data_IF_947921245106
#
_entry.id   IF_947921245106
#
_cell.length_a   1.000
_cell.length_b   1.000
_cell.length_c   1.000
_cell.angle_alpha   90.00
_cell.angle_beta   90.00
_cell.angle_gamma   90.00
#
_symmetry.space_group_name_H-M   'P 1'
#
loop_
_entity.id
_entity.type
_entity.pdbx_description
1 polymer ?
#
# COMPACT_ATOMS: atom_id res chain seq x y z
N UNK A 1 28.80 18.31 -86.80
CA UNK A 1 29.65 17.64 -85.45
C UNK A 1 29.24 18.14 -84.61
N UNK A 2 28.28 17.00 -83.90
CA UNK A 2 27.15 17.09 -82.96
C UNK A 2 27.46 16.60 -81.49
N UNK A 3 27.50 17.60 -80.63
CA UNK A 3 27.79 17.04 -78.73
C UNK A 3 26.60 17.35 -78.55
N UNK A 4 25.63 16.15 -77.95
CA UNK A 4 25.20 15.95 -76.81
C UNK A 4 25.81 15.97 -75.27
N UNK A 5 25.31 16.73 -75.19
CA UNK A 5 25.14 17.03 -73.24
C UNK A 5 24.61 15.98 -72.63
N UNK A 6 24.76 14.93 -72.22
CA UNK A 6 23.67 14.22 -71.13
C UNK A 6 23.58 15.16 -69.99
N UNK A 7 22.53 15.66 -69.69
CA UNK A 7 22.12 15.65 -67.95
C UNK A 7 21.76 15.05 -67.36
N UNK A 8 22.55 14.69 -66.38
CA UNK A 8 22.19 13.41 -65.37
C UNK A 8 20.99 14.50 -64.04
N UNK A 9 20.13 14.06 -63.90
CA UNK A 9 18.89 14.55 -62.77
C UNK A 9 19.60 13.20 -61.43
N UNK A 10 20.11 14.24 -60.24
CA UNK A 10 20.02 13.43 -59.30
C UNK A 10 18.41 13.36 -58.64
N UNK A 11 17.46 12.44 -58.35
CA UNK A 11 16.52 12.53 -57.44
C UNK A 11 17.30 12.00 -56.03
N UNK A 12 17.20 13.06 -55.50
CA UNK A 12 17.50 12.81 -53.99
C UNK A 12 15.94 12.66 -53.18
N UNK A 13 15.50 11.00 -52.65
CA UNK A 13 14.71 10.68 -51.90
C UNK A 13 15.07 10.71 -50.62
N UNK A 14 14.54 11.99 -49.89
CA UNK A 14 13.76 12.40 -48.61
C UNK A 14 13.66 11.26 -48.04
N UNK A 15 14.10 10.16 -47.18
CA UNK A 15 13.56 9.26 -46.41
C UNK A 15 12.66 9.89 -44.68
N UNK A 16 12.14 10.58 -45.00
CA UNK A 16 10.96 10.96 -43.34
C UNK A 16 10.86 9.74 -42.65
N UNK A 17 11.51 9.58 -41.64
CA UNK A 17 11.56 8.36 -40.62
C UNK A 17 10.50 8.67 -40.05
N UNK A 18 9.11 8.18 -39.76
CA UNK A 18 8.51 8.63 -39.19
C UNK A 18 8.35 7.38 -37.98
N UNK A 19 8.63 8.67 -36.79
CA UNK A 19 8.83 7.56 -35.38
C UNK A 19 7.61 7.75 -34.61
N UNK A 20 6.98 6.12 -35.32
CA UNK A 20 6.24 5.39 -34.44
C UNK A 20 6.15 5.95 -32.53
N UNK A 21 5.34 7.21 -32.37
CA UNK A 21 5.70 7.29 -30.84
C UNK A 21 4.29 6.29 -30.25
N UNK A 22 4.74 4.94 -30.23
CA UNK A 22 3.67 4.08 -29.18
C UNK A 22 4.11 4.60 -28.11
N UNK A 23 2.97 5.00 -27.45
CA UNK A 23 2.28 5.43 -26.07
C UNK A 23 2.10 4.32 -25.87
N UNK A 24 3.25 3.80 -24.60
CA UNK A 24 2.34 2.79 -23.98
C UNK A 24 1.18 2.54 -23.05
N UNK A 25 0.33 2.46 -23.64
CA UNK A 25 -1.12 2.23 -22.65
C UNK A 25 -0.72 1.18 -21.63
N UNK A 26 -0.66 1.81 -20.31
CA UNK A 26 -0.66 1.24 -19.30
C UNK A 26 -1.83 -0.16 -19.36
N UNK A 27 -1.01 -1.16 -19.11
CA UNK A 27 -2.09 -2.90 -18.91
C UNK A 27 -2.99 -2.80 -17.95
N UNK A 28 -4.26 -2.43 -18.49
CA UNK A 28 -5.46 -2.47 -17.35
C UNK A 28 -5.27 -3.43 -16.42
N UNK A 29 -4.56 -3.52 -14.89
CA UNK A 29 -4.74 -3.99 -14.13
C UNK A 29 -5.83 -5.30 -14.09
N UNK A 30 -5.34 -6.22 -13.95
CA UNK A 30 -6.44 -7.34 -14.47
C UNK A 30 -6.77 -8.16 -12.62
N UNK A 31 -7.93 -7.62 -12.64
CA UNK A 31 -8.65 -7.81 -10.97
C UNK A 31 -8.72 -9.34 -10.67
N UNK A 32 -7.99 -10.33 -9.91
CA UNK A 32 -8.77 -11.97 -9.91
C UNK A 32 -10.23 -12.22 -9.50
N UNK A 33 -11.11 -12.73 -9.82
CA UNK A 33 -12.63 -12.41 -10.06
C UNK A 33 -13.16 -13.21 -8.30
N UNK A 34 -12.17 -13.71 -7.77
CA UNK A 34 -12.39 -14.12 -6.17
C UNK A 34 -11.73 -12.77 -5.24
N UNK A 35 -10.81 -12.20 -5.66
CA UNK A 35 -10.26 -11.08 -4.99
C UNK A 35 -11.78 -9.72 -5.10
N UNK A 36 -12.07 -9.36 -6.59
CA UNK A 36 -13.21 -8.63 -7.12
C UNK A 36 -14.51 -9.23 -5.74
N UNK A 37 -14.91 -10.38 -5.64
CA UNK A 37 -15.97 -10.92 -4.79
C UNK A 37 -15.46 -10.96 -3.17
N UNK A 38 -14.64 -10.90 -3.04
CA UNK A 38 -14.29 -10.83 -1.92
C UNK A 38 -14.03 -9.23 -0.97
N UNK A 39 -13.66 -7.98 -2.28
CA UNK A 39 -14.01 -6.58 -2.42
C UNK A 39 -15.41 -6.42 -2.07
N UNK A 40 -16.54 -7.00 -3.03
CA UNK A 40 -17.90 -7.00 -3.44
C UNK A 40 -18.94 -7.40 -2.36
N UNK A 41 -18.12 -8.01 -1.31
CA UNK A 41 -18.46 -8.83 -0.10
C UNK A 41 -19.50 -8.01 1.28
N UNK A 42 -21.01 -8.20 0.83
CA UNK A 42 -21.66 -7.59 1.67
C UNK A 42 -21.70 -8.38 3.04
N UNK A 43 -20.70 -8.65 3.53
CA UNK A 43 -20.56 -8.99 4.68
C UNK A 43 -19.74 -7.56 5.14
N UNK A 44 -19.04 -7.13 4.40
CA UNK A 44 -18.26 -5.69 4.45
C UNK A 44 -19.07 -4.26 5.27
N UNK A 45 -18.84 -4.02 6.39
CA UNK A 45 -19.33 -2.64 6.84
C UNK A 45 -19.33 -1.80 6.12
N UNK A 46 -20.50 -1.20 5.58
CA UNK A 46 -21.31 -0.72 4.69
C UNK A 46 -20.11 0.90 4.99
N UNK A 47 -19.72 1.27 6.27
CA UNK A 47 -18.54 2.30 6.28
C UNK A 47 -17.43 2.12 5.50
N UNK A 48 -16.93 0.76 5.21
CA UNK A 48 -15.77 0.71 4.73
C UNK A 48 -15.89 0.51 3.21
N UNK A 49 -17.07 -0.22 2.61
CA UNK A 49 -17.55 -0.04 1.51
C UNK A 49 -17.61 0.88 0.74
N UNK A 50 -18.21 2.28 1.60
CA UNK A 50 -18.35 3.94 0.89
C UNK A 50 -16.61 4.07 0.91
N UNK A 51 -16.18 3.99 1.45
CA UNK A 51 -14.57 4.24 1.02
C UNK A 51 -13.87 3.29 -0.49
N UNK A 52 -14.04 2.04 -1.35
CA UNK A 52 -13.44 1.70 -1.98
C UNK A 52 -13.36 2.43 -3.21
N UNK A 53 -14.56 3.45 -3.43
CA UNK A 53 -14.09 4.36 -4.16
C UNK A 53 -12.75 5.31 -4.80
N UNK A 54 -12.46 5.53 -3.33
CA UNK A 54 -11.20 6.11 -3.47
C UNK A 54 -9.91 5.41 -2.55
N UNK A 55 -9.81 4.02 -2.42
CA UNK A 55 -9.19 3.23 -1.73
C UNK A 55 -8.41 2.05 -2.70
N UNK A 56 -9.57 2.15 -3.83
CA UNK A 56 -9.58 1.13 -5.13
C UNK A 56 -8.54 -0.45 -4.87
N UNK A 57 -9.27 -0.89 -3.51
CA UNK A 57 -8.89 -2.00 -2.85
C UNK A 57 -8.60 -3.05 -3.89
N UNK A 58 -9.25 -3.35 -4.56
CA UNK A 58 -9.32 -4.31 -6.13
C UNK A 58 -7.86 -4.37 -6.23
N UNK A 59 -7.59 -3.25 -6.87
CA UNK A 59 -6.32 -2.62 -8.06
C UNK A 59 -5.05 -2.37 -6.87
N UNK A 60 -4.90 -2.15 -5.58
CA UNK A 60 -4.27 -2.12 -4.79
C UNK A 60 -3.41 -3.56 -4.57
N UNK A 61 -4.51 -4.04 -3.96
CA UNK A 61 -3.64 -5.54 -3.71
C UNK A 61 -3.66 -6.47 -5.21
N UNK A 62 -3.87 -6.18 -5.99
CA UNK A 62 -3.71 -7.06 -7.30
C UNK A 62 -2.29 -5.93 -7.89
N UNK A 63 -1.86 -4.53 -7.57
CA UNK A 63 -0.71 -4.30 -7.96
C UNK A 63 0.20 -4.58 -6.82
N UNK A 64 0.08 -5.11 -5.48
CA UNK A 64 1.11 -5.88 -4.75
C UNK A 64 1.57 -7.30 -5.43
N UNK A 65 0.21 -7.67 -5.84
CA UNK A 65 0.70 -9.01 -6.49
C UNK A 65 0.31 -9.97 -5.69
N UNK A 66 -1.23 -9.81 -4.58
CA UNK A 66 -1.82 -10.59 -3.94
C UNK A 66 -2.07 -12.38 -4.62
N UNK A 67 -2.28 -13.30 -4.55
CA UNK A 67 -2.47 -14.59 -4.92
C UNK A 67 -3.36 -15.36 -3.82
N UNK A 68 -4.74 -16.48 -3.95
CA UNK A 68 -4.88 -16.52 -2.59
C UNK A 68 -4.60 -17.90 -2.07
N UNK A 69 -3.04 -18.29 -2.47
CA UNK A 69 -2.23 -19.66 -2.17
C UNK A 69 -1.02 -19.02 -0.85
N UNK A 70 -0.73 -17.52 -0.84
CA UNK A 70 0.24 -17.01 -0.49
C UNK A 70 -0.21 -17.00 0.98
N UNK A 71 1.36 -16.69 1.89
CA UNK A 71 1.49 -16.75 2.94
C UNK A 71 1.00 -15.10 3.13
N UNK A 72 0.46 -14.24 3.65
CA UNK A 72 -0.02 -12.85 3.76
C UNK A 72 0.22 -12.35 5.50
N UNK A 73 0.98 -11.35 5.45
CA UNK A 73 1.38 -10.63 6.98
C UNK A 73 0.37 -9.53 6.61
N UNK A 74 -0.55 -8.91 7.57
CA UNK A 74 -1.49 -7.25 7.75
C UNK A 74 -0.89 -7.08 8.82
N UNK A 75 -0.22 -5.30 8.55
CA UNK A 75 0.15 -5.23 9.67
C UNK A 75 -0.71 -3.75 10.35
N UNK A 76 -1.12 -4.25 11.54
CA UNK A 76 -1.86 -2.55 11.92
C UNK A 76 -3.12 -2.69 11.15
N UNK A 77 -3.88 -3.69 11.26
CA UNK A 77 -5.54 -3.33 10.93
C UNK A 77 -6.48 -2.59 11.15
N UNK A 78 -5.81 -1.89 12.29
CA UNK A 78 -7.05 -0.98 12.41
C UNK A 78 -8.15 -1.29 12.57
N UNK A 79 -9.53 -1.11 11.76
CA UNK A 79 -10.88 -1.33 12.06
C UNK A 79 -11.07 -2.34 11.21
N UNK A 80 -10.19 -3.00 10.22
CA UNK A 80 -9.81 -4.01 10.15
C UNK A 80 -10.55 -4.04 8.38
N UNK A 81 -10.46 -2.57 7.85
CA UNK A 81 -10.67 -2.57 6.46
C UNK A 81 -10.42 -3.90 5.48
N UNK A 82 -8.97 -3.84 5.74
CA UNK A 82 -8.71 -4.60 4.60
C UNK A 82 -8.32 -6.40 5.29
N UNK A 83 -8.11 -6.77 6.36
CA UNK A 83 -9.05 -7.96 7.07
C UNK A 83 -10.29 -8.10 6.65
N UNK A 84 -10.99 -7.53 6.17
CA UNK A 84 -12.23 -7.77 5.77
C UNK A 84 -12.35 -8.64 4.14
N UNK A 85 -11.08 -8.04 3.61
CA UNK A 85 -11.01 -8.57 2.31
C UNK A 85 -9.85 -9.43 2.06
N UNK A 86 -9.09 -9.69 3.52
CA UNK A 86 -7.56 -10.44 3.22
C UNK A 86 -8.41 -11.91 3.52
N UNK A 87 -8.76 -11.57 4.98
CA UNK A 87 -9.44 -13.07 5.11
C UNK A 87 -9.98 -13.88 4.32
N UNK A 88 -11.46 -13.54 3.48
CA UNK A 88 -12.17 -14.32 3.07
C UNK A 88 -11.41 -14.57 2.18
N UNK A 89 -10.58 -14.09 1.31
CA UNK A 89 -9.80 -14.56 0.33
C UNK A 89 -9.10 -15.20 0.11
N UNK A 90 -8.19 -15.14 1.08
CA UNK A 90 -7.14 -16.03 1.53
C UNK A 90 -7.78 -17.62 2.46
N UNK A 91 -8.86 -17.46 2.55
CA UNK A 91 -9.35 -18.53 3.92
C UNK A 91 -9.67 -19.87 3.19
N UNK A 92 -9.62 -20.54 2.07
CA UNK A 92 -9.07 -21.70 1.51
C UNK A 92 -8.47 -22.13 0.92
N UNK A 93 -6.42 -21.46 0.62
CA UNK A 93 -5.73 -21.91 0.43
C UNK A 93 -4.77 -20.90 0.86
N UNK A 94 -4.74 -20.36 1.61
CA UNK A 94 -3.90 -19.14 1.92
C UNK A 94 -3.59 -19.43 3.60
N UNK A 95 -2.45 -18.36 3.99
CA UNK A 95 -1.95 -18.62 5.14
C UNK A 95 -2.23 -17.09 5.87
N UNK A 96 -2.88 -16.67 6.29
CA UNK A 96 -2.64 -15.04 6.67
C UNK A 96 -2.50 -14.95 8.76
N UNK A 97 -1.58 -14.18 8.73
CA UNK A 97 -0.91 -13.39 10.31
C UNK A 97 -1.60 -12.55 9.89
N UNK A 98 -1.95 -11.55 11.35
CA UNK A 98 -2.42 -9.89 11.63
C UNK A 98 -1.56 -9.82 12.85
N UNK A 99 -0.69 -9.16 12.50
CA UNK A 99 0.08 -8.30 13.59
C UNK A 99 -0.39 -7.31 13.89
N UNK A 100 -1.35 -7.40 15.19
CA UNK A 100 -1.58 -6.09 15.82
C UNK A 100 -0.72 -5.10 16.05
N UNK A 101 -1.40 -3.57 16.59
CA UNK A 101 -0.34 -2.91 17.37
C UNK A 101 -0.43 -2.63 18.79
N UNK A 102 0.39 -3.03 19.38
CA UNK A 102 0.17 -3.16 21.18
C UNK A 102 -1.03 -2.46 21.41
N UNK A 103 -1.24 -2.83 22.40
CA UNK A 103 -2.65 -1.99 23.29
C UNK A 103 -2.37 -0.83 23.93
N UNK A 104 -1.00 0.16 23.91
CA UNK A 104 -0.78 0.69 24.81
C UNK A 104 -0.91 0.73 26.35
N UNK A 105 -2.05 1.58 26.42
CA UNK A 105 -2.72 1.57 28.16
C UNK A 105 -3.30 0.55 28.33
N UNK A 106 -4.21 -0.47 27.20
CA UNK A 106 -5.12 -0.79 27.07
C UNK A 106 -4.49 -2.41 27.42
N UNK A 107 -5.38 -3.36 28.08
CA UNK A 107 -4.76 -4.46 28.13
C UNK A 107 -4.58 -5.22 26.36
N UNK A 108 -3.62 -6.24 26.66
CA UNK A 108 -3.07 -6.21 25.59
C UNK A 108 -4.03 -7.65 25.28
N UNK A 109 -4.21 -8.56 26.58
CA UNK A 109 -5.16 -9.69 25.89
C UNK A 109 -6.38 -9.28 25.39
N UNK A 110 -6.94 -8.32 26.06
CA UNK A 110 -8.82 -7.82 25.80
C UNK A 110 -8.32 -7.50 24.09
N UNK A 111 -7.30 -6.80 23.34
CA UNK A 111 -6.76 -6.66 22.30
C UNK A 111 -7.23 -7.92 21.69
N UNK A 112 -6.57 -8.77 21.67
CA UNK A 112 -5.90 -10.23 21.21
C UNK A 112 -7.41 -10.82 21.04
N UNK A 113 -7.68 -10.96 22.38
CA UNK A 113 -9.19 -11.45 22.64
C UNK A 113 -10.43 -10.72 22.39
N UNK A 114 -10.40 -9.83 21.72
CA UNK A 114 -11.16 -8.84 20.46
C UNK A 114 -11.27 -8.99 19.32
N UNK A 115 -9.78 -9.55 18.85
CA UNK A 115 -9.15 -9.77 17.19
C UNK A 115 -9.79 -11.40 16.85
N UNK A 116 -9.53 -12.25 17.88
CA UNK A 116 -9.87 -13.79 17.87
C UNK A 116 -11.19 -13.52 18.30
N UNK A 117 -12.20 -13.33 18.95
CA UNK A 117 -13.46 -13.57 18.76
C UNK A 117 -13.99 -13.00 17.72
N UNK A 118 -13.53 -11.56 17.16
CA UNK A 118 -14.13 -11.51 15.48
C UNK A 118 -14.10 -12.38 14.63
N UNK A 119 -12.96 -13.26 14.50
CA UNK A 119 -12.45 -14.64 13.69
C UNK A 119 -13.06 -15.79 13.86
N UNK A 120 -12.88 -16.05 14.88
CA UNK A 120 -13.71 -17.36 15.77
C UNK A 120 -14.98 -17.68 15.54
N UNK A 121 -15.97 -16.65 15.97
CA UNK A 121 -17.26 -16.35 15.06
C UNK A 121 -17.15 -16.39 13.79
N UNK A 122 -16.89 -16.07 13.12
CA UNK A 122 -17.04 -16.03 11.56
C UNK A 122 -15.75 -17.20 10.68
N UNK A 123 -15.54 -18.35 11.22
CA UNK A 123 -14.32 -19.41 10.58
C UNK A 123 -14.50 -20.02 9.19
N UNK A 124 -15.79 -19.68 8.66
CA UNK A 124 -16.22 -19.85 7.45
C UNK A 124 -15.73 -18.84 6.76
N UNK A 125 -16.12 -17.69 7.12
CA UNK A 125 -14.89 -16.55 6.02
C UNK A 125 -13.57 -16.10 6.44
N UNK A 126 -12.92 -16.49 7.59
CA UNK A 126 -11.97 -15.90 7.47
C UNK A 126 -10.71 -17.24 7.73
N UNK A 127 -10.86 -18.21 7.55
CA UNK A 127 -10.35 -19.48 7.28
C UNK A 127 -9.35 -19.16 9.48
N UNK A 128 -8.41 -20.02 9.02
CA UNK A 128 -7.23 -19.75 10.09
C UNK A 128 -6.41 -18.61 10.45
N UNK A 129 -6.60 -17.38 10.96
CA UNK A 129 -5.81 -16.56 11.10
C UNK A 129 -5.16 -16.47 12.22
N UNK A 130 -3.67 -16.62 12.02
CA UNK A 130 -2.64 -16.30 12.95
C UNK A 130 -2.38 -14.96 13.99
N UNK A 131 -2.88 -14.51 14.92
CA UNK A 131 -2.23 -13.34 15.48
C UNK A 131 -1.34 -12.86 16.06
N UNK A 132 -0.54 -11.90 15.81
CA UNK A 132 0.77 -11.76 16.15
C UNK A 132 0.85 -10.05 16.83
N UNK A 133 1.92 -9.51 17.13
CA UNK A 133 2.06 -8.18 17.53
C UNK A 133 3.56 -7.71 16.91
N UNK A 134 3.40 -6.30 16.28
CA UNK A 134 4.41 -5.61 16.07
C UNK A 134 4.01 -4.16 16.93
N UNK A 135 5.59 -4.14 17.42
CA UNK A 135 6.00 -2.83 18.52
C UNK A 135 7.47 -2.74 18.63
N UNK A 136 7.83 -1.74 20.00
CA UNK A 136 8.88 -1.65 20.39
C UNK A 136 9.58 -2.71 20.79
N UNK A 137 9.13 -3.28 21.11
CA UNK A 137 9.61 -5.07 21.91
C UNK A 137 9.41 -6.07 21.36
N UNK A 138 8.42 -6.05 20.23
CA UNK A 138 7.54 -7.36 19.54
C UNK A 138 8.04 -7.21 18.33
N UNK A 139 8.95 -8.01 17.13
CA UNK A 139 8.81 -7.91 16.01
C UNK A 139 9.01 -9.31 15.21
N UNK A 140 8.06 -10.25 15.80
CA UNK A 140 7.75 -11.55 15.31
C UNK A 140 6.68 -11.62 14.90
N UNK A 141 6.49 -10.91 13.51
CA UNK A 141 4.99 -10.98 12.71
C UNK A 141 4.65 -11.93 12.22
N UNK A 142 5.98 -13.16 11.65
CA UNK A 142 5.43 -14.17 11.55
C UNK A 142 6.64 -14.82 11.42
N UNK A 143 6.87 -16.59 11.19
CA UNK A 143 7.94 -17.32 11.43
C UNK A 143 8.90 -16.47 9.94
N UNK A 144 10.81 -16.63 10.39
CA UNK A 144 11.25 -15.84 9.78
C UNK A 144 11.44 -16.62 8.17
N UNK A 145 11.06 -16.11 6.79
CA UNK A 145 10.98 -16.65 5.40
C UNK A 145 10.04 -17.21 5.24
N UNK A 146 9.02 -17.10 5.91
CA UNK A 146 7.41 -17.82 5.69
C UNK A 146 6.50 -17.05 4.61
N UNK A 147 6.63 -15.47 4.96
CA UNK A 147 5.95 -14.90 4.05
C UNK A 147 6.02 -14.84 2.81
N UNK A 148 4.89 -14.55 2.24
CA UNK A 148 5.20 -14.44 0.31
C UNK A 148 4.45 -12.33 0.33
N UNK A 149 3.89 -12.14 1.08
CA UNK A 149 3.29 -10.91 1.29
C UNK A 149 3.18 -10.18 2.69
N UNK A 150 3.81 -9.18 2.61
CA UNK A 150 3.97 -8.48 3.93
C UNK A 150 3.27 -7.36 3.50
N UNK A 151 2.04 -6.89 4.31
CA UNK A 151 1.47 -5.29 3.38
C UNK A 151 1.21 -4.11 5.09
N UNK A 152 1.31 -2.97 4.66
CA UNK A 152 1.42 -2.13 5.68
C UNK A 152 0.28 -1.14 5.07
N UNK A 153 -0.50 -0.26 5.37
CA UNK A 153 -1.19 0.81 4.91
C UNK A 153 -1.46 1.83 6.20
N UNK A 154 -0.87 2.99 5.66
CA UNK A 154 -0.74 4.07 6.39
C UNK A 154 -0.37 4.00 7.93
N UNK A 155 0.73 3.25 8.32
CA UNK A 155 1.19 3.11 9.68
C UNK A 155 2.84 3.39 9.62
N UNK A 156 3.18 3.56 8.98
CA UNK A 156 4.77 4.23 8.66
C UNK A 156 4.85 5.30 9.89
N UNK A 157 4.42 6.50 9.39
CA UNK A 157 3.92 7.31 10.54
C UNK A 157 4.31 6.62 11.87
N UNK A 158 3.33 6.15 12.49
CA UNK A 158 3.18 5.64 13.79
C UNK A 158 4.43 4.78 14.27
N UNK A 159 4.98 4.28 13.51
CA UNK A 159 6.57 3.39 13.57
C UNK A 159 7.67 4.29 14.06
N UNK A 160 7.14 5.55 13.01
CA UNK A 160 7.67 6.41 13.25
C UNK A 160 8.40 7.59 14.35
N UNK A 161 6.64 7.79 14.69
CA UNK A 161 6.47 8.64 15.74
C UNK A 161 7.13 7.86 17.33
N UNK A 162 6.96 5.82 17.25
CA UNK A 162 7.15 5.19 17.86
C UNK A 162 8.72 5.67 18.02
N UNK A 163 9.88 5.37 16.80
CA UNK A 163 11.11 5.58 17.09
C UNK A 163 11.76 4.45 16.74
N UNK A 164 10.72 3.33 16.29
CA UNK A 164 11.23 1.68 15.77
C UNK A 164 10.96 1.37 14.38
N UNK A 165 10.44 2.76 13.62
CA UNK A 165 10.17 2.31 12.34
C UNK A 165 11.38 1.49 11.46
N UNK A 166 12.83 1.59 12.16
CA UNK A 166 13.94 0.92 10.83
C UNK A 166 13.48 -0.73 11.65
N UNK A 167 13.06 -1.26 12.70
CA UNK A 167 13.19 -1.85 13.18
C UNK A 167 12.16 -2.94 12.99
N UNK A 168 10.93 -2.20 12.73
CA UNK A 168 9.31 -2.39 12.05
C UNK A 168 9.94 -3.04 10.41
N UNK A 169 10.43 -2.32 9.81
CA UNK A 169 11.10 -2.79 8.57
C UNK A 169 12.13 -4.28 8.30
N UNK A 170 12.98 -4.24 9.35
CA UNK A 170 13.55 -5.39 9.28
C UNK A 170 12.68 -6.70 9.48
N UNK A 171 11.98 -6.54 10.49
CA UNK A 171 10.96 -7.45 11.39
C UNK A 171 10.22 -7.75 9.65
N UNK A 172 9.30 -6.96 8.68
CA UNK A 172 8.86 -6.96 7.54
C UNK A 172 9.47 -7.74 6.44
N UNK A 173 11.10 -7.99 6.69
CA UNK A 173 12.84 -8.12 5.73
C UNK A 173 12.61 -9.57 6.10
N UNK A 174 12.99 -10.06 7.24
CA UNK A 174 12.99 -11.03 8.07
C UNK A 174 11.88 -12.24 7.96
N UNK A 175 10.96 -11.80 8.47
CA UNK A 175 9.18 -12.24 7.62
C UNK A 175 9.52 -13.06 6.37
N UNK A 176 9.64 -12.16 5.17
CA UNK A 176 10.08 -12.31 4.13
C UNK A 176 10.14 -13.41 3.48
N UNK A 177 10.24 -14.70 2.67
CA UNK A 177 10.32 -15.16 1.63
C UNK A 177 11.87 -14.56 1.00
N UNK A 178 12.99 -14.92 0.32
CA UNK A 178 13.82 -14.52 -0.75
C UNK A 178 12.55 -14.29 -2.08
N UNK A 179 12.34 -13.23 -2.44
CA UNK A 179 11.64 -12.68 -3.77
C UNK A 179 10.44 -12.13 -3.11
N UNK A 180 9.92 -12.53 -1.87
CA UNK A 180 8.46 -12.02 -1.19
C UNK A 180 8.61 -10.52 -1.49
N UNK A 181 7.66 -9.82 -1.02
CA UNK A 181 6.74 -9.00 -1.50
C UNK A 181 5.96 -8.14 -0.55
N UNK A 182 6.74 -6.23 0.50
CA UNK A 182 6.85 -5.81 0.84
C UNK A 182 5.58 -4.54 0.20
N UNK A 183 4.33 -4.46 0.40
CA UNK A 183 3.24 -3.48 -0.12
C UNK A 183 3.23 -2.21 1.18
N UNK A 184 3.70 -1.16 0.41
CA UNK A 184 3.40 0.12 1.73
C UNK A 184 2.59 0.81 1.19
N UNK A 185 1.06 1.14 1.58
CA UNK A 185 0.17 2.43 1.62
C UNK A 185 0.93 3.46 2.15
N UNK A 186 1.38 5.16 2.40
CA UNK A 186 1.47 5.69 3.31
C UNK A 186 0.81 6.80 2.99
N UNK A 187 0.48 8.29 3.61
CA UNK A 187 -0.20 9.09 3.35
C UNK A 187 1.65 10.43 2.73
N UNK A 188 1.15 11.00 1.79
CA UNK A 188 2.23 11.76 1.05
C UNK A 188 2.92 12.65 1.52
N UNK A 189 3.89 13.10 2.05
CA UNK A 189 4.60 14.31 2.57
C UNK A 189 5.09 15.14 1.41
N UNK A 190 5.41 16.18 2.06
CA UNK A 190 5.58 17.37 0.82
C UNK A 190 7.35 17.07 0.82
N UNK A 191 7.84 17.33 -0.61
CA UNK A 191 8.91 17.33 -0.79
C UNK A 191 10.02 18.64 -0.52
N UNK A 192 9.54 19.90 -0.78
CA UNK A 192 9.74 20.81 -0.41
C UNK A 192 10.22 21.24 0.79
N UNK A 193 10.20 20.06 1.65
CA UNK A 193 10.74 20.43 3.27
C UNK A 193 11.30 18.91 4.22
N UNK A 194 12.13 19.58 4.81
CA UNK A 194 12.58 17.91 5.67
C UNK A 194 11.46 16.93 5.72
N UNK A 195 11.77 15.57 5.99
CA UNK A 195 11.28 14.58 6.66
C UNK A 195 11.06 15.17 8.25
N UNK A 196 9.85 15.33 8.92
CA UNK A 196 9.41 15.18 10.31
C UNK A 196 10.27 13.66 10.90
N UNK A 197 11.24 13.68 11.48
CA UNK A 197 11.42 12.24 12.02
C UNK A 197 10.66 11.59 13.02
N UNK A 198 9.74 11.93 13.39
CA UNK A 198 8.50 11.86 14.03
C UNK A 198 7.39 11.50 13.28
N UNK A 199 7.29 12.07 12.05
CA UNK A 199 5.99 12.27 11.23
C UNK A 199 4.29 12.59 12.26
N UNK A 200 5.22 13.53 12.41
CA UNK A 200 3.71 14.27 13.86
C UNK A 200 2.82 14.55 13.37
N UNK A 201 2.37 14.65 11.87
CA UNK A 201 1.41 14.92 10.90
C UNK A 201 0.59 14.10 9.95
N UNK A 202 1.28 12.98 10.29
CA UNK A 202 0.86 11.92 9.48
C UNK A 202 1.31 11.70 8.16
N UNK A 203 2.35 13.09 7.66
CA UNK A 203 2.66 13.15 6.03
C UNK A 203 4.16 12.13 6.41
N UNK A 204 4.45 11.18 5.43
CA UNK A 204 6.01 10.79 5.36
C UNK A 204 6.51 10.87 3.82
N UNK A 205 7.21 11.36 3.47
CA UNK A 205 7.86 11.60 2.10
C UNK A 205 8.48 10.17 1.78
N UNK A 206 8.01 10.13 0.01
CA UNK A 206 8.36 8.92 -0.55
C UNK A 206 9.38 8.62 -1.04
N UNK A 207 10.60 9.73 -0.62
CA UNK A 207 11.57 9.44 -1.01
C UNK A 207 12.43 8.87 0.44
N UNK A 208 11.87 9.39 1.27
CA UNK A 208 12.39 8.84 2.64
C UNK A 208 11.92 7.34 3.20
N UNK A 209 10.63 6.95 2.83
CA UNK A 209 10.24 5.46 2.94
C UNK A 209 10.97 4.54 1.73
N UNK A 210 11.05 5.39 0.69
CA UNK A 210 12.39 4.27 -0.11
C UNK A 210 13.07 4.19 0.40
N UNK A 211 13.85 5.44 1.10
CA UNK A 211 15.74 5.09 1.22
C UNK A 211 15.19 4.42 2.90
N UNK A 212 14.24 4.55 3.52
CA UNK A 212 14.35 3.29 4.72
C UNK A 212 14.15 2.01 4.74
N UNK A 213 13.29 1.80 3.39
CA UNK A 213 13.07 0.49 2.74
C UNK A 213 14.33 -0.13 2.26
N UNK A 214 15.14 0.51 1.67
CA UNK A 214 16.83 0.20 1.36
C UNK A 214 17.76 0.03 1.96
N UNK A 215 17.39 0.51 3.06
CA UNK A 215 18.69 0.58 4.26
C UNK A 215 18.02 -1.05 5.05
N UNK A 216 16.71 -1.14 4.64
CA UNK A 216 16.57 -2.62 5.68
C UNK A 216 16.69 -3.97 4.40
N UNK A 217 17.52 -3.69 3.32
CA UNK A 217 17.99 -4.63 2.28
C UNK A 217 17.32 -4.67 1.12
N UNK A 218 15.52 -4.05 1.58
CA UNK A 218 14.70 -4.04 0.18
C UNK A 218 15.04 -3.43 -1.53
N UNK A 219 14.59 -3.79 -2.35
CA UNK A 219 14.47 -3.36 -3.49
C UNK A 219 12.82 -2.95 -4.28
N UNK A 220 13.03 -1.30 -4.51
CA UNK A 220 11.89 -1.21 -5.24
C UNK A 220 11.86 -1.65 -6.51
N UNK A 221 10.54 -2.05 -6.99
CA UNK A 221 10.07 -2.92 -7.53
C UNK A 221 8.75 -2.00 -8.22
N UNK A 222 8.26 -1.19 -7.75
CA UNK A 222 7.17 -0.89 -8.13
C UNK A 222 6.74 0.39 -7.01
N UNK A 223 5.89 1.37 -8.18
CA UNK A 223 5.04 2.83 -7.28
C UNK A 223 3.83 3.19 -8.08
N UNK A 224 2.89 3.70 -7.78
CA UNK A 224 1.44 3.51 -7.72
C UNK A 224 1.27 4.72 -7.38
N UNK A 225 0.48 5.73 -8.60
CA UNK A 225 -0.09 7.06 -8.20
C UNK A 225 -2.23 6.95 -8.00
N UNK A 226 -1.98 5.41 -7.81
CA UNK A 226 -3.80 5.15 -8.08
C UNK A 226 -4.16 5.80 -6.45
N UNK A 227 -3.54 6.02 -5.79
CA UNK A 227 -4.40 6.73 -4.34
C UNK A 227 -3.65 7.99 -4.48
N UNK A 228 -2.92 8.87 -5.40
CA UNK A 228 -3.07 10.40 -5.51
C UNK A 228 -4.20 11.36 -5.33
N UNK A 229 -4.25 12.02 -4.77
CA UNK A 229 -5.18 13.40 -4.16
C UNK A 229 -4.00 14.42 -4.31
N UNK A 230 -4.64 15.19 -5.52
CA UNK A 230 -4.16 16.77 -5.62
C UNK A 230 -4.71 17.18 -4.91
N UNK A 231 -6.04 17.73 -4.41
CA UNK A 231 -6.51 18.40 -3.43
C UNK A 231 -5.96 18.74 -2.14
N UNK A 232 -5.00 17.71 -1.51
CA UNK A 232 -4.45 17.55 -0.23
C UNK A 232 -3.55 18.22 -0.26
N UNK A 233 -3.50 19.54 -0.08
CA UNK A 233 -2.25 20.41 0.30
C UNK A 233 -1.27 19.89 1.60
N UNK A 234 -1.39 18.98 2.40
CA UNK A 234 -0.82 18.67 3.27
C UNK A 234 -0.48 19.49 4.62
N UNK A 235 -0.77 20.99 5.04
CA UNK A 235 -0.95 21.75 5.28
C UNK A 235 -2.11 21.99 6.81
N UNK A 236 -2.49 21.46 7.07
CA UNK A 236 -3.80 21.10 7.30
C UNK A 236 -3.37 20.93 9.57
N UNK A 237 -4.27 21.61 9.94
CA UNK A 237 -3.95 21.83 11.08
C UNK A 237 -3.90 20.70 12.30
N UNK A 238 -4.09 19.56 11.85
CA UNK A 238 -3.66 18.29 12.21
C UNK A 238 -3.36 16.99 11.33
N UNK A 239 -2.54 17.81 10.54
CA UNK A 239 -2.25 17.22 9.44
C UNK A 239 -3.27 16.24 8.74
N UNK A 240 -2.75 14.72 8.55
CA UNK A 240 -3.87 13.67 7.74
C UNK A 240 -5.19 14.01 8.35
N UNK A 241 -5.39 13.69 9.88
CA UNK A 241 -6.60 13.95 10.94
C UNK A 241 -7.25 14.75 10.55
N UNK A 242 -7.11 15.50 10.14
CA UNK A 242 -8.02 17.42 9.60
C UNK A 242 -9.18 16.89 8.45
N UNK A 243 -8.57 15.57 7.24
CA UNK A 243 -9.32 15.08 6.34
C UNK A 243 -10.15 13.88 7.22
N UNK A 244 -10.84 13.56 5.67
CA UNK A 244 -11.65 12.08 6.17
C UNK A 244 -11.14 10.70 6.18
N UNK A 245 -11.18 9.71 7.05
CA UNK A 245 -12.36 10.09 7.46
C UNK A 245 -12.40 10.35 8.79
N UNK A 246 -11.29 10.77 9.63
CA UNK A 246 -11.67 11.29 10.26
C UNK A 246 -11.58 12.76 11.48
N UNK A 247 -11.78 14.04 10.12
CA UNK A 247 -12.09 14.82 10.09
C UNK A 247 -12.49 15.69 11.60
N UNK A 248 -11.29 15.31 12.55
CA UNK A 248 -10.24 15.89 13.75
C UNK A 248 -10.99 17.23 13.96
N UNK A 249 -11.20 18.12 13.58
CA UNK A 249 -11.74 19.43 13.47
C UNK A 249 -13.17 19.38 13.84
N UNK A 250 -14.13 18.36 13.84
CA UNK A 250 -15.68 18.13 14.07
C UNK A 250 -16.00 18.61 12.97
N UNK A 251 -17.19 19.93 13.33
CA UNK A 251 -18.12 20.29 12.53
C UNK A 251 -17.19 21.62 11.89
N UNK A 252 -16.11 22.56 12.13
CA UNK A 252 -15.36 23.58 11.56
C UNK A 252 -14.95 23.22 10.24
N UNK A 253 -15.56 23.96 9.49
CA UNK A 253 -14.69 23.98 7.94
C UNK A 253 -15.13 22.37 7.51
N UNK A 254 -15.78 21.54 8.28
CA UNK A 254 -16.15 20.37 7.94
C UNK A 254 -16.32 20.23 5.79
N UNK A 255 -17.49 20.82 5.44
CA UNK A 255 -17.59 21.06 4.41
C UNK A 255 -16.09 20.75 3.22
N UNK A 256 -15.61 21.73 3.73
CA UNK A 256 -13.97 22.49 2.90
C UNK A 256 -13.44 21.04 3.27
N UNK A 257 -13.27 20.14 4.55
CA UNK A 257 -12.42 19.01 4.57
C UNK A 257 -13.00 17.82 4.07
N UNK A 258 -14.07 17.74 3.86
CA UNK A 258 -15.31 16.90 2.76
C UNK A 258 -14.48 16.87 1.19
N UNK A 259 -14.94 18.28 1.10
CA UNK A 259 -14.24 18.28 -0.14
C UNK A 259 -13.06 18.10 -1.03
N UNK A 260 -12.14 18.15 -0.01
CA UNK A 260 -10.78 17.88 -0.28
C UNK A 260 -10.68 15.97 -0.53
N UNK A 261 -11.72 15.06 0.44
CA UNK A 261 -11.38 14.13 0.64
C UNK A 261 -10.90 13.36 1.58
N UNK A 262 -9.87 11.85 1.20
CA UNK A 262 -9.31 11.36 2.11
C UNK A 262 -7.69 12.00 1.51
N UNK A 263 -6.64 11.94 2.29
CA UNK A 263 -5.33 12.20 2.40
C UNK A 263 -4.54 11.87 1.02
N UNK A 264 -3.50 12.58 0.00
CA UNK A 264 -2.92 12.25 -0.47
C UNK A 264 -1.59 10.76 0.13
N UNK A 265 -2.54 10.20 -0.65
CA UNK A 265 -0.99 8.40 -0.57
C UNK A 265 -0.23 8.44 -1.48
N UNK A 266 0.82 7.65 -1.58
CA UNK A 266 1.53 6.61 -2.64
C UNK A 266 1.57 4.82 -2.17
N UNK A 267 1.49 4.63 -3.47
CA UNK A 267 1.53 2.78 -2.84
C UNK A 267 2.86 2.20 -3.47
N UNK A 268 3.89 2.04 -2.61
CA UNK A 268 4.84 1.38 -3.22
C UNK A 268 4.89 0.13 -3.42
N UNK A 269 6.35 -0.98 -4.13
CA UNK A 269 5.81 -1.99 -3.77
C UNK A 269 7.20 -2.45 -3.80
N UNK A 270 8.18 -3.35 -2.61
CA UNK A 270 9.38 -3.74 -2.45
C UNK A 270 9.44 -5.01 -2.97
N UNK A 271 10.68 -5.82 -2.88
CA UNK A 271 10.70 -6.64 -2.98
C UNK A 271 12.10 -7.21 -1.89
N UNK A 272 12.24 -8.58 -1.28
CA UNK A 272 13.31 -8.77 -0.91
C UNK A 272 14.74 -9.43 -2.11
N UNK A 273 15.36 -9.08 -1.99
CA UNK A 273 16.09 -10.10 -2.84
C UNK A 273 16.17 -11.34 -2.85
N UNK A 274 16.73 -12.03 -4.13
CA UNK A 274 16.45 -13.46 -4.01
C UNK A 274 17.90 -13.91 -3.48
N UNK A 275 18.62 -12.91 -2.91
CA UNK A 275 19.75 -13.78 -2.99
C UNK A 275 20.48 -13.25 -1.15
#
# INVERSE_FOLDING_TARGET
MLNRRLLISLLAATLIAQSDGATARAAAIQVDTALSAAVASPERLPAAVARDPVRHPAQELTFFGLAPTQTVVELWPGGGYWTDILGPYLAARGHFYVALAPAGDADEDSLTAKWRTRFTAQPDRYGTIVLTTLGPDKFEIAPPGSADLVLTFRNLHNWMDGGYAPQALAACFRALKPGGIFGVEEHRGRTDRPQDPKAKNGYVRQDYTIALAKQAGFELVGSSEMLANPRDTKDWVDGVWTLPPTLSQGEKDRDRYLAVGEADNFVLKFRKPRH
#
